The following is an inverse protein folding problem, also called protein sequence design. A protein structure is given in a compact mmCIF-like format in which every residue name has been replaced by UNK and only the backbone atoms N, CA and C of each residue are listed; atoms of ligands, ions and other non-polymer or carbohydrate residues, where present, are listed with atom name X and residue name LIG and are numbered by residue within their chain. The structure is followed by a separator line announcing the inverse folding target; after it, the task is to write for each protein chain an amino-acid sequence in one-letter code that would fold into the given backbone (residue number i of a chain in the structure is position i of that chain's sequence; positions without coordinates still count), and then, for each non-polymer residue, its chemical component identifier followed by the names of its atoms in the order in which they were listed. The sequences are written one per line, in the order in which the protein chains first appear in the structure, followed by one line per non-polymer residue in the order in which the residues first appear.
data_IF_355546941994
#
_entry.id   IF_355546941994
#
_cell.length_a   1.000
_cell.length_b   1.000
_cell.length_c   1.000
_cell.angle_alpha   90.00
_cell.angle_beta   90.00
_cell.angle_gamma   90.00
#
_symmetry.space_group_name_H-M   'P 1'
#
loop_
_entity.id
_entity.type
_entity.pdbx_description
1 polymer ?
#
# COMPACT_ATOMS: atom_id res chain seq x y z
N UNK A 1 4.66 -13.74 7.32
CA UNK A 1 5.98 -14.80 7.79
C UNK A 1 7.13 -13.91 6.92
N UNK A 2 7.67 -13.24 8.48
CA UNK A 2 9.17 -12.16 8.05
C UNK A 2 10.28 -12.92 7.35
N UNK A 3 10.40 -12.56 6.35
CA UNK A 3 11.43 -13.04 5.62
C UNK A 3 13.12 -13.45 6.33
N UNK A 4 13.12 -13.11 7.29
CA UNK A 4 14.22 -13.03 8.00
C UNK A 4 14.43 -14.51 8.08
N UNK A 5 13.18 -15.11 8.34
CA UNK A 5 13.60 -16.51 8.85
C UNK A 5 14.29 -17.07 7.44
N UNK A 6 15.40 -18.00 7.59
CA UNK A 6 16.28 -19.03 6.26
C UNK A 6 14.98 -19.93 6.18
N UNK A 7 14.22 -20.14 6.70
CA UNK A 7 13.60 -21.15 6.66
C UNK A 7 12.32 -20.84 5.75
N UNK A 8 11.70 -19.44 5.66
CA UNK A 8 10.81 -18.79 5.11
C UNK A 8 11.04 -18.69 3.46
N UNK A 9 12.43 -18.17 3.67
CA UNK A 9 13.24 -18.22 2.43
C UNK A 9 13.00 -18.95 1.16
N UNK A 10 13.71 -20.09 1.81
CA UNK A 10 13.58 -21.53 1.00
C UNK A 10 12.28 -22.16 0.83
N UNK A 11 11.26 -21.69 1.66
CA UNK A 11 9.78 -21.98 0.94
C UNK A 11 9.63 -21.39 -0.03
N UNK A 12 9.55 -20.08 -0.24
CA UNK A 12 9.37 -18.99 -0.98
C UNK A 12 10.17 -19.52 -2.42
N UNK A 13 11.45 -19.53 -2.31
CA UNK A 13 12.37 -20.12 -3.53
C UNK A 13 11.75 -21.29 -4.05
N UNK A 14 10.33 -21.84 -3.51
CA UNK A 14 9.80 -22.91 -5.00
C UNK A 14 8.47 -22.99 -4.83
N UNK A 15 7.80 -21.76 -4.44
CA UNK A 15 6.88 -21.13 -4.67
C UNK A 15 6.79 -20.47 -6.27
N UNK A 16 5.67 -20.55 -6.76
CA UNK A 16 5.77 -19.76 -8.60
C UNK A 16 5.40 -18.71 -8.45
N UNK A 17 4.97 -17.91 -7.30
CA UNK A 17 4.50 -16.66 -6.99
C UNK A 17 3.94 -16.27 -5.53
N UNK A 18 4.21 -15.76 -4.87
CA UNK A 18 3.90 -15.34 -3.24
C UNK A 18 3.39 -13.62 -3.71
N UNK A 19 2.37 -13.50 -3.22
CA UNK A 19 1.19 -11.94 -2.73
C UNK A 19 1.31 -11.70 -1.09
N UNK A 20 2.22 -10.25 -0.99
CA UNK A 20 1.62 -10.11 0.58
C UNK A 20 2.58 -8.98 0.91
N UNK A 21 2.85 -8.64 1.80
CA UNK A 21 3.37 -7.54 2.69
C UNK A 21 5.00 -8.33 2.89
N UNK A 22 5.04 -9.02 2.53
CA UNK A 22 6.61 -9.62 3.37
C UNK A 22 7.57 -9.97 2.23
N UNK A 23 7.29 -9.61 1.38
CA UNK A 23 8.18 -9.27 0.06
C UNK A 23 9.43 -8.24 0.41
N UNK A 24 10.59 -8.44 0.40
CA UNK A 24 11.58 -7.20 -0.11
C UNK A 24 12.17 -7.01 -1.09
N UNK A 25 13.03 -6.07 -1.35
CA UNK A 25 13.74 -6.27 -2.50
C UNK A 25 14.80 -7.07 -2.70
N UNK A 26 15.01 -8.12 -1.62
CA UNK A 26 15.85 -9.04 -2.05
C UNK A 26 15.32 -10.48 -1.96
N UNK A 27 13.52 -10.35 -1.94
CA UNK A 27 12.56 -11.58 -2.68
C UNK A 27 13.43 -11.94 -4.12
N UNK A 28 13.88 -12.84 -4.46
CA UNK A 28 13.85 -13.66 -5.91
C UNK A 28 12.80 -13.09 -6.40
N UNK A 29 13.00 -12.86 -7.63
CA UNK A 29 11.99 -13.36 -8.43
C UNK A 29 11.26 -11.93 -10.03
N UNK A 30 10.62 -11.70 -10.08
CA UNK A 30 9.39 -10.55 -10.67
C UNK A 30 9.03 -9.70 -10.11
N UNK A 31 9.06 -8.91 -9.29
CA UNK A 31 7.85 -7.53 -8.55
C UNK A 31 6.91 -6.96 -9.48
N UNK A 32 5.78 -7.02 -8.52
CA UNK A 32 4.89 -6.20 -9.03
C UNK A 32 4.47 -5.44 -8.01
N UNK A 33 3.96 -4.48 -7.43
CA UNK A 33 3.30 -3.81 -6.68
C UNK A 33 1.86 -2.95 -6.90
N UNK A 34 0.71 -2.34 -6.19
CA UNK A 34 -0.07 -2.07 -5.99
C UNK A 34 -0.34 -0.99 -5.20
N UNK A 35 0.08 0.23 -5.87
CA UNK A 35 -0.33 1.61 -5.19
C UNK A 35 -2.01 2.03 -5.09
N UNK A 36 -2.19 2.55 -3.97
CA UNK A 36 -3.27 2.87 -3.89
C UNK A 36 -3.29 4.58 -3.34
N UNK A 37 -4.29 5.59 -4.17
CA UNK A 37 -4.41 6.90 -3.49
C UNK A 37 -4.56 6.94 -2.43
N UNK A 38 -3.64 7.89 -2.41
CA UNK A 38 -3.14 8.57 -0.44
C UNK A 38 -4.83 8.42 0.51
N UNK A 39 -5.64 9.17 -0.22
CA UNK A 39 -6.65 9.22 0.79
C UNK A 39 -7.45 8.34 0.89
N UNK A 40 -7.95 7.75 -0.62
CA UNK A 40 -8.40 6.57 -0.14
C UNK A 40 -8.03 5.39 0.79
N UNK A 41 -6.86 5.59 0.63
CA UNK A 41 -5.62 4.56 1.95
C UNK A 41 -5.96 4.49 2.93
N UNK A 42 -6.33 6.01 3.23
CA UNK A 42 -6.00 6.84 4.62
C UNK A 42 -7.44 6.66 5.26
N UNK A 43 -8.57 6.84 3.96
CA UNK A 43 -10.15 6.91 4.38
C UNK A 43 -10.41 4.94 5.15
N UNK A 44 -9.56 4.22 4.19
CA UNK A 44 -9.95 2.68 4.16
C UNK A 44 -9.14 1.68 5.51
N UNK A 45 -8.11 2.22 5.96
CA UNK A 45 -7.60 2.48 7.37
C UNK A 45 -8.16 2.57 8.21
N UNK A 46 -8.57 3.97 8.52
CA UNK A 46 -9.32 4.58 9.71
C UNK A 46 -10.72 3.38 9.77
N UNK A 47 -11.46 3.56 8.67
CA UNK A 47 -12.68 2.45 8.21
C UNK A 47 -12.58 1.30 9.25
N UNK A 48 -11.38 0.79 8.67
CA UNK A 48 -10.71 -1.00 9.33
C UNK A 48 -10.73 -0.54 10.98
N UNK A 49 -9.93 -0.05 11.25
CA UNK A 49 -9.46 0.30 12.64
C UNK A 49 -10.82 0.72 13.68
N UNK A 50 -11.60 1.79 13.07
CA UNK A 50 -12.75 2.12 13.80
C UNK A 50 -13.67 0.73 13.70
N UNK A 51 -13.73 -0.05 12.72
CA UNK A 51 -14.36 -1.65 12.91
C UNK A 51 -13.70 -2.70 14.05
N UNK A 52 -12.89 -2.08 14.19
CA UNK A 52 -12.11 -3.43 15.15
C UNK A 52 -11.92 -2.76 16.35
N UNK A 53 -12.47 -1.60 16.95
CA UNK A 53 -12.58 -0.78 17.96
C UNK A 53 -10.83 -0.64 18.44
N UNK A 54 -10.15 -0.52 17.47
CA UNK A 54 -8.58 -0.69 18.06
C UNK A 54 -8.62 1.47 18.40
N UNK A 55 -9.36 1.96 17.22
CA UNK A 55 -9.27 3.44 17.60
C UNK A 55 -10.22 4.39 18.43
N UNK A 56 -10.08 5.08 19.27
CA UNK A 56 -11.19 5.98 20.31
C UNK A 56 -11.62 6.90 19.16
N UNK A 57 -12.50 7.61 19.79
CA UNK A 57 -13.96 8.17 18.65
C UNK A 57 -13.47 9.45 18.20
N UNK A 58 -12.24 9.52 18.01
CA UNK A 58 -11.54 10.19 17.10
C UNK A 58 -12.17 11.07 15.77
N UNK A 59 -12.37 11.48 15.01
CA UNK A 59 -12.63 12.49 13.60
C UNK A 59 -11.63 11.90 12.88
N UNK A 60 -12.29 10.99 11.73
CA UNK A 60 -10.89 11.16 10.77
C UNK A 60 -10.22 12.24 10.66
N UNK A 61 -10.18 13.04 10.34
CA UNK A 61 -9.35 14.66 10.54
C UNK A 61 -8.24 14.40 11.50
N UNK A 62 -8.71 14.32 12.69
CA UNK A 62 -7.95 14.86 13.96
C UNK A 62 -7.21 13.40 14.02
N UNK A 63 -7.71 11.64 13.46
CA UNK A 63 -6.93 10.89 13.43
C UNK A 63 -5.44 11.17 12.23
N UNK A 64 -5.69 11.55 11.11
CA UNK A 64 -4.93 11.77 10.42
C UNK A 64 -3.92 12.73 10.37
N UNK A 65 -4.27 13.75 11.25
CA UNK A 65 -3.21 14.18 12.06
C UNK A 65 -2.28 14.01 12.84
N UNK A 66 -2.47 13.19 13.48
CA UNK A 66 -1.92 12.14 14.41
C UNK A 66 -0.82 11.41 13.74
N UNK A 67 -1.24 11.15 12.68
CA UNK A 67 -0.21 10.23 11.56
C UNK A 67 1.07 10.99 11.29
N UNK A 68 2.19 10.35 10.94
CA UNK A 68 2.86 10.81 9.98
C UNK A 68 2.80 10.49 8.50
N UNK A 69 2.88 11.43 7.83
CA UNK A 69 2.30 11.63 6.12
C UNK A 69 3.11 11.01 5.63
N UNK A 70 2.83 10.73 4.09
CA UNK A 70 3.79 9.95 3.28
C UNK A 70 4.03 8.44 3.79
N UNK A 71 3.00 7.55 3.83
CA UNK A 71 2.96 6.48 4.31
C UNK A 71 3.20 5.51 3.76
N UNK A 72 3.21 5.71 2.43
CA UNK A 72 3.62 4.74 1.34
C UNK A 72 4.60 4.48 0.84
N UNK A 73 5.32 5.76 0.82
CA UNK A 73 7.09 5.77 0.66
C UNK A 73 7.57 5.66 2.24
N UNK A 74 7.22 5.94 3.17
CA UNK A 74 7.83 5.52 4.31
C UNK A 74 7.88 3.38 5.02
N UNK A 75 6.50 3.37 4.11
CA UNK A 75 6.21 1.71 4.43
C UNK A 75 7.40 0.95 3.40
N UNK A 76 7.81 1.52 1.98
CA UNK A 76 7.98 1.30 1.25
C UNK A 76 9.97 1.43 1.08
N UNK A 77 10.12 2.19 1.78
CA UNK A 77 11.71 2.53 2.16
C UNK A 77 12.05 1.48 3.40
N UNK A 78 11.31 1.52 4.47
CA UNK A 78 11.74 0.77 5.54
C UNK A 78 11.33 -0.73 5.64
N UNK A 79 10.08 -1.18 4.83
CA UNK A 79 9.66 -2.71 4.75
C UNK A 79 10.50 -3.38 3.67
N UNK A 80 10.07 -2.88 2.59
CA UNK A 80 10.57 -3.41 1.28
C UNK A 80 12.09 -2.85 0.80
N UNK A 81 12.79 -2.12 1.18
CA UNK A 81 13.63 -1.18 0.75
C UNK A 81 15.13 -2.14 1.98
N UNK A 82 14.03 -1.91 3.36
CA UNK A 82 15.08 -2.50 4.49
C UNK A 82 16.04 -1.32 4.49
N UNK A 83 15.99 0.08 3.82
CA UNK A 83 17.33 1.01 4.15
C UNK A 83 16.79 1.64 5.55
N UNK A 84 18.08 2.53 6.01
CA UNK A 84 17.74 3.00 7.38
C UNK A 84 16.60 4.43 6.92
N UNK A 85 16.16 4.40 8.26
CA UNK A 85 14.99 5.51 8.60
C UNK A 85 15.78 6.90 8.63
N UNK A 86 17.02 7.10 9.22
CA UNK A 86 18.18 8.28 9.45
C UNK A 86 17.73 9.02 7.97
N UNK A 87 17.08 9.41 7.15
CA UNK A 87 17.29 10.29 6.27
C UNK A 87 15.66 11.16 5.84
N UNK A 88 16.00 12.28 5.01
CA UNK A 88 14.72 12.62 4.77
C UNK A 88 13.65 12.72 3.61
N UNK A 89 12.22 12.67 3.58
CA UNK A 89 11.17 12.24 3.19
C UNK A 89 11.94 12.94 1.58
N UNK A 90 12.43 13.36 1.21
CA UNK A 90 12.81 13.75 -0.13
C UNK A 90 13.78 12.97 -0.65
N UNK A 91 14.72 12.09 0.36
CA UNK A 91 15.68 10.83 -0.18
C UNK A 91 15.18 9.91 -0.25
N UNK A 92 14.17 9.74 0.91
CA UNK A 92 13.19 8.19 0.97
C UNK A 92 12.35 8.16 -0.89
N UNK A 93 11.60 9.69 -1.06
CA UNK A 93 10.70 9.48 -2.14
C UNK A 93 11.95 9.28 -3.32
N UNK A 94 12.58 9.66 -3.54
CA UNK A 94 13.99 9.58 -4.37
C UNK A 94 14.54 8.08 -4.68
N UNK A 95 14.50 7.78 -3.60
CA UNK A 95 14.86 6.02 -3.37
C UNK A 95 14.05 5.31 -3.58
N UNK A 96 12.77 5.45 -2.84
CA UNK A 96 11.48 4.78 -3.51
C UNK A 96 11.22 4.99 -5.03
N UNK A 97 10.85 5.75 -5.42
CA UNK A 97 10.66 6.40 -6.92
C UNK A 97 11.91 5.38 -7.62
N UNK A 98 12.78 5.33 -7.47
CA UNK A 98 13.89 4.76 -8.33
C UNK A 98 13.87 3.56 -8.29
N UNK A 99 13.20 2.43 -7.42
CA UNK A 99 13.47 1.57 -6.95
C UNK A 99 12.29 0.55 -7.90
N UNK A 100 11.39 1.59 -7.76
CA UNK A 100 9.71 1.25 -8.60
C UNK A 100 10.06 0.92 -10.20
N UNK A 101 10.76 2.28 -10.41
CA UNK A 101 11.21 2.72 -12.00
C UNK A 101 12.37 1.23 -12.42
N UNK A 102 13.25 1.11 -11.85
CA UNK A 102 14.23 0.32 -12.12
C UNK A 102 14.00 -1.77 -11.36
N UNK A 103 13.15 -1.78 -10.45
CA UNK A 103 13.35 -2.65 -10.27
C UNK A 103 11.93 -3.52 -9.90
N UNK A 104 10.46 -2.88 -10.01
CA UNK A 104 9.76 -3.89 -10.06
C UNK A 104 9.15 -3.58 -11.96
N UNK A 105 8.80 -4.82 -12.28
CA UNK A 105 8.15 -5.01 -13.75
C UNK A 105 6.96 -4.04 -13.79
N UNK A 106 6.13 -3.86 -13.03
CA UNK A 106 5.09 -2.98 -13.19
C UNK A 106 4.82 -2.45 -11.93
N UNK A 107 3.73 -1.67 -11.57
CA UNK A 107 3.47 -0.89 -10.88
C UNK A 107 2.00 -0.39 -11.29
N UNK A 108 0.73 -0.56 -10.50
CA UNK A 108 -0.24 -1.13 -10.91
C UNK A 108 -1.24 0.11 -9.79
N UNK A 109 -2.26 0.75 -10.28
CA UNK A 109 -3.23 1.29 -9.64
C UNK A 109 -4.29 0.22 -8.51
N UNK A 110 -4.24 0.05 -6.82
CA UNK A 110 -5.34 -0.92 -6.57
C UNK A 110 -6.68 -0.60 -6.95
N UNK A 111 -6.78 0.79 -7.73
CA UNK A 111 -8.89 1.07 -8.33
C UNK A 111 -8.68 0.05 -9.44
N UNK A 112 -7.91 -0.87 -10.14
CA UNK A 112 -7.78 -1.68 -11.02
C UNK A 112 -7.36 -2.77 -11.14
N UNK A 113 -7.79 -3.39 -9.64
CA UNK A 113 -6.80 -4.58 -9.21
C UNK A 113 -7.24 -5.60 -9.94
N UNK A 114 -8.42 -5.99 -10.36
CA UNK A 114 -8.97 -6.83 -11.17
C UNK A 114 -8.10 -7.17 -12.48
N UNK A 115 -8.00 -6.48 -13.17
CA UNK A 115 -7.58 -6.16 -14.25
C UNK A 115 -6.07 -6.49 -14.26
N UNK A 116 -5.69 -5.65 -13.68
CA UNK A 116 -4.11 -6.09 -13.47
C UNK A 116 -3.80 -7.58 -12.48
N UNK A 117 -4.48 -7.94 -12.11
CA UNK A 117 -4.38 -9.04 -11.45
C UNK A 117 -4.59 -10.24 -12.64
N UNK A 118 -5.68 -9.94 -13.24
CA UNK A 118 -5.81 -10.78 -14.83
C UNK A 118 -4.63 -11.05 -15.82
N UNK A 119 -4.11 -9.71 -15.77
CA UNK A 119 -2.98 -8.89 -16.48
C UNK A 119 -1.67 -10.13 -15.81
N UNK A 120 -1.49 -10.16 -14.76
CA UNK A 120 -0.77 -10.86 -13.74
C UNK A 120 -0.47 -12.38 -14.47
N UNK A 121 -1.78 -12.60 -14.46
CA UNK A 121 -2.41 -14.53 -13.90
C UNK A 121 -1.88 -14.74 -15.19
N UNK A 122 -2.21 -13.87 -16.66
CA UNK A 122 -1.94 -14.35 -17.65
C UNK A 122 -0.33 -14.62 -18.09
N UNK A 123 0.38 -14.02 -17.88
CA UNK A 123 1.77 -13.53 -18.16
C UNK A 123 2.11 -15.09 -17.19
N UNK A 124 2.03 -14.97 -15.81
CA UNK A 124 2.48 -15.78 -15.32
C UNK A 124 1.75 -17.71 -15.15
N UNK A 125 0.65 -17.65 -16.46
CA UNK A 125 -0.16 -19.08 -16.89
C UNK A 125 -1.11 -19.78 -15.09
N UNK A 126 -1.50 -18.21 -14.50
CA UNK A 126 -1.81 -18.87 -13.34
C UNK A 126 -3.49 -19.07 -13.46
N UNK A 127 -4.03 -20.01 -12.58
CA UNK A 127 -5.59 -19.80 -12.54
C UNK A 127 -6.30 -19.13 -12.29
N UNK A 128 -6.97 -18.56 -12.74
CA UNK A 128 -7.85 -17.37 -12.73
C UNK A 128 -8.63 -17.37 -11.39
N UNK A 129 -8.29 -17.71 -10.21
CA UNK A 129 -9.06 -17.81 -9.20
C UNK A 129 -10.07 -16.57 -8.44
N UNK A 130 -11.13 -16.48 -8.82
CA UNK A 130 -12.15 -15.09 -7.91
C UNK A 130 -12.07 -15.05 -6.78
N UNK A 131 -11.46 -13.22 -7.05
CA UNK A 131 -11.39 -12.28 -5.61
C UNK A 131 -11.86 -12.94 -4.69
N UNK A 132 -10.89 -13.26 -3.33
CA UNK A 132 -11.61 -13.87 -2.07
C UNK A 132 -11.71 -11.93 -1.79
N UNK A 133 -12.51 -11.45 -1.35
CA UNK A 133 -12.31 -10.39 -0.54
C UNK A 133 -12.67 -11.17 0.64
N UNK A 134 -11.78 -10.96 1.01
CA UNK A 134 -11.06 -11.55 2.70
C UNK A 134 -11.37 -10.74 3.81
N UNK A 135 -11.39 -9.25 3.22
CA UNK A 135 -11.72 -8.06 4.06
C UNK A 135 -12.91 -7.75 4.11
N UNK A 136 -13.99 -8.70 3.53
CA UNK A 136 -15.57 -8.21 4.06
C UNK A 136 -15.32 -8.03 5.37
N UNK A 137 -15.30 -6.84 5.78
CA UNK A 137 -15.58 -6.19 7.38
C UNK A 137 -16.73 -7.41 7.63
N UNK A 138 -17.06 -7.57 8.92
CA UNK A 138 -18.17 -8.01 9.34
C UNK A 138 -19.27 -6.90 8.76
N UNK A 139 -20.57 -7.74 8.86
CA UNK A 139 -21.88 -7.30 7.98
C UNK A 139 -22.11 -5.37 9.13
N UNK A 140 -21.52 -5.68 10.30
CA UNK A 140 -21.63 -4.64 10.84
C UNK A 140 -21.34 -3.64 11.14
N UNK A 141 -20.00 -3.65 9.89
CA UNK A 141 -18.96 -2.49 9.71
C UNK A 141 -19.46 -1.41 9.05
N UNK A 142 -19.99 -0.23 9.45
CA UNK A 142 -20.56 0.57 8.72
C UNK A 142 -19.50 1.52 8.45
N UNK A 143 -19.08 1.57 7.02
CA UNK A 143 -18.75 3.09 6.34
C UNK A 143 -18.46 3.83 7.27
N UNK A 144 -17.58 4.38 8.21
CA UNK A 144 -18.00 5.93 8.95
C UNK A 144 -17.72 6.99 8.09
N UNK A 145 -16.40 7.10 7.57
CA UNK A 145 -15.97 8.48 6.95
C UNK A 145 -15.96 7.95 4.97
N UNK A 146 -16.25 8.74 3.74
CA UNK A 146 -15.92 8.76 2.71
C UNK A 146 -15.42 9.95 2.47
N UNK A 147 -14.67 9.96 0.98
CA UNK A 147 -14.67 11.02 0.48
C UNK A 147 -15.07 12.82 0.49
N UNK A 148 -16.75 12.16 0.66
CA UNK A 148 -17.36 12.86 0.36
C UNK A 148 -17.97 14.21 1.67
N UNK A 149 -17.34 13.17 2.95
CA UNK A 149 -17.78 13.92 3.93
C UNK A 149 -16.49 14.83 4.69
N UNK A 150 -15.61 15.24 3.59
CA UNK A 150 -14.81 16.19 3.97
C UNK A 150 -14.55 17.11 3.02
N UNK A 151 -14.59 17.92 3.86
CA UNK A 151 -13.75 19.66 3.33
C UNK A 151 -12.98 19.82 2.55
N UNK A 152 -12.92 21.12 1.67
CA UNK A 152 -11.65 21.28 1.19
C UNK A 152 -10.57 21.71 1.80
N UNK A 153 -10.89 22.33 2.87
CA UNK A 153 -9.26 22.59 3.85
C UNK A 153 -8.54 21.71 4.70
N UNK A 154 -9.40 20.32 4.74
CA UNK A 154 -9.09 19.15 5.07
C UNK A 154 -8.24 18.44 3.74
N UNK A 155 -8.83 18.25 2.63
CA UNK A 155 -8.50 17.96 1.50
C UNK A 155 -6.73 18.65 1.16
N UNK A 156 -6.97 19.85 1.07
CA UNK A 156 -5.92 20.63 1.08
C UNK A 156 -4.34 20.29 1.50
N UNK A 157 -4.92 20.46 2.87
CA UNK A 157 -4.35 19.59 4.42
C UNK A 157 -3.38 18.52 3.94
N UNK A 158 -4.16 17.65 3.46
CA UNK A 158 -3.99 16.11 3.02
C UNK A 158 -3.03 16.13 2.25
N UNK A 159 -3.53 17.03 0.78
CA UNK A 159 -2.88 16.53 0.10
C UNK A 159 -1.18 16.92 0.45
N UNK A 160 -0.83 18.47 1.33
CA UNK A 160 0.19 18.64 1.36
C UNK A 160 1.38 17.95 2.45
N UNK A 161 0.37 17.02 3.79
CA UNK A 161 0.91 16.19 4.40
C UNK A 161 1.33 14.74 3.58
N UNK A 162 0.82 14.43 2.72
CA UNK A 162 1.23 13.50 2.13
C UNK A 162 1.56 13.55 0.39
N UNK A 163 2.38 15.05 0.26
CA UNK A 163 2.84 14.81 -0.94
C UNK A 163 3.30 14.30 -1.88
N UNK A 164 4.30 13.62 -1.16
CA UNK A 164 5.32 12.99 -1.73
C UNK A 164 4.31 11.42 -2.03
N UNK A 165 3.48 10.87 -1.67
CA UNK A 165 2.65 9.91 -1.57
C UNK A 165 1.62 9.85 -2.85
N UNK A 166 1.69 11.36 -3.14
CA UNK A 166 0.42 11.47 -4.34
C UNK A 166 1.52 12.09 -5.49
N UNK A 167 2.64 12.50 -5.26
CA UNK A 167 3.24 12.75 -6.31
C UNK A 167 3.74 11.01 -7.19
N UNK A 168 3.92 9.90 -6.15
CA UNK A 168 4.46 8.82 -6.10
C UNK A 168 3.22 8.50 -7.01
N UNK A 169 1.76 8.14 -6.54
CA UNK A 169 0.79 7.29 -7.04
C UNK A 169 0.48 8.17 -8.78
N UNK A 170 0.30 9.64 -8.70
CA UNK A 170 0.41 10.04 -9.90
C UNK A 170 1.35 9.79 -11.20
N UNK A 171 2.37 9.54 -10.50
CA UNK A 171 3.80 9.21 -11.60
C UNK A 171 3.53 7.86 -12.17
N UNK A 172 2.78 6.90 -11.51
CA UNK A 172 2.71 5.49 -11.75
C UNK A 172 1.52 5.08 -11.87
N UNK A 173 0.06 5.64 -11.51
CA UNK A 173 -0.85 4.98 -11.48
C UNK A 173 -1.89 5.98 -12.35
N UNK A 174 -1.58 7.27 -12.56
CA UNK A 174 -2.56 8.54 -13.23
C UNK A 174 -2.93 8.41 -14.79
#
# INVERSE_FOLDING_TARGET
IRLEDRAAKKQISKLDYAVGHNSTIRTPGTHFVWLRDPLDRDISHYNYDMGKGDIEDDSFQTHCKKLAGNFMILWLYKNYLCEDPNTTIENKYDVVRNCLTKRFSKVYSLKNFEDSWNEIADKLKLDREPRLNTNRSNEDYKKTVSKKDLDQEFLNWHNEHNRYDYLLYQEFCA
#
